data_IF_683034080558
#
_entry.id   IF_683034080558
#
_cell.length_a   1.000
_cell.length_b   1.000
_cell.length_c   1.000
_cell.angle_alpha   90.00
_cell.angle_beta   90.00
_cell.angle_gamma   90.00
#
_symmetry.space_group_name_H-M   'P 1'
#
loop_
_entity.id
_entity.type
_entity.pdbx_description
1 polymer ?
#
# COMPACT_ATOMS: atom_id res chain seq x y z
N UNK A 1 11.76 16.61 0.44
CA UNK A 1 10.87 15.57 0.90
C UNK A 1 9.84 15.24 0.10
N UNK A 2 9.56 14.29 -1.16
CA UNK A 2 9.19 14.10 -1.71
C UNK A 2 7.14 13.04 -1.62
N UNK A 3 5.93 14.06 -2.01
CA UNK A 3 4.83 13.00 -1.89
C UNK A 3 5.22 11.75 -2.88
N UNK A 4 4.91 10.58 -2.22
CA UNK A 4 4.80 9.60 -3.22
C UNK A 4 3.30 8.71 -3.13
N UNK A 5 2.74 8.38 -3.76
CA UNK A 5 1.47 7.67 -3.85
C UNK A 5 2.27 5.92 -4.62
N UNK A 6 1.06 5.05 -4.38
CA UNK A 6 1.16 3.54 -4.62
C UNK A 6 0.02 3.09 -4.59
N UNK A 7 -0.04 2.23 -5.11
CA UNK A 7 -1.20 1.08 -5.74
C UNK A 7 -0.89 0.03 -5.18
N UNK A 8 -1.77 -0.44 -4.33
CA UNK A 8 -1.69 -2.11 -4.44
C UNK A 8 -3.02 -3.04 -4.66
N UNK A 9 -2.92 -3.59 -5.76
CA UNK A 9 -4.07 -4.31 -5.98
C UNK A 9 -4.15 -5.73 -5.88
N UNK A 10 -4.95 -6.11 -5.41
CA UNK A 10 -5.31 -7.87 -5.24
C UNK A 10 -5.10 -8.67 -6.53
N UNK A 11 -5.75 -8.15 -7.73
CA UNK A 11 -5.91 -9.05 -9.04
C UNK A 11 -4.41 -8.67 -9.43
N UNK A 12 -3.31 -7.89 -9.15
CA UNK A 12 -1.89 -7.95 -9.58
C UNK A 12 -0.92 -9.15 -8.60
N UNK A 13 -1.72 -9.64 -7.48
CA UNK A 13 -1.06 -10.55 -6.52
C UNK A 13 -0.73 -11.86 -6.91
N UNK A 14 -0.04 -12.70 -6.39
CA UNK A 14 0.23 -14.51 -7.07
C UNK A 14 -1.06 -14.82 -6.14
N UNK A 15 -1.57 -15.89 -6.70
CA UNK A 15 -2.25 -16.80 -5.59
C UNK A 15 -1.43 -17.32 -4.87
N UNK A 16 -2.56 -16.91 -3.41
CA UNK A 16 -2.25 -17.35 -2.13
C UNK A 16 -1.78 -16.35 -1.46
N UNK A 17 -1.25 -14.72 -2.51
CA UNK A 17 -0.99 -13.64 -1.46
C UNK A 17 -2.04 -12.75 -1.00
N UNK A 18 -2.11 -12.54 0.05
CA UNK A 18 -3.41 -11.27 0.32
C UNK A 18 -2.81 -10.23 0.56
N UNK A 19 -3.40 -9.07 -0.21
CA UNK A 19 -3.38 -7.98 -0.43
C UNK A 19 -2.75 -6.98 0.99
N UNK A 20 -3.43 -7.72 2.24
CA UNK A 20 -3.17 -7.03 3.46
C UNK A 20 -1.70 -7.57 3.92
N UNK A 21 -0.72 -8.40 3.12
CA UNK A 21 0.51 -8.90 4.32
C UNK A 21 1.79 -7.96 2.91
N UNK A 22 1.51 -7.88 2.03
CA UNK A 22 1.87 -6.78 1.24
C UNK A 22 1.99 -5.18 1.25
N UNK A 23 0.68 -4.63 1.94
CA UNK A 23 0.67 -3.64 2.06
C UNK A 23 1.30 -3.36 3.71
N UNK A 24 1.14 -4.36 4.54
CA UNK A 24 1.71 -4.25 6.05
C UNK A 24 3.41 -4.53 5.98
N UNK A 25 3.97 -5.48 5.05
CA UNK A 25 5.20 -5.04 4.48
C UNK A 25 6.11 -3.85 4.39
N UNK A 26 4.99 -3.29 3.37
CA UNK A 26 5.27 -1.81 2.79
C UNK A 26 5.31 -0.72 4.02
N UNK A 27 4.39 -0.94 4.78
CA UNK A 27 3.93 0.61 5.57
C UNK A 27 4.57 -0.14 7.59
N UNK A 28 5.27 -1.03 7.18
CA UNK A 28 6.76 -1.49 7.76
C UNK A 28 7.84 -0.91 7.89
N UNK A 29 8.01 -0.99 6.35
CA UNK A 29 9.20 -0.17 5.76
C UNK A 29 9.35 1.31 5.88
N UNK A 30 8.14 2.09 5.52
CA UNK A 30 7.98 3.04 5.28
C UNK A 30 8.08 4.03 6.79
N UNK A 31 7.00 3.29 7.98
CA UNK A 31 6.73 3.86 9.19
C UNK A 31 6.50 5.12 9.50
N UNK A 32 6.91 5.85 9.93
CA UNK A 32 7.13 7.39 10.05
C UNK A 32 6.31 7.89 8.94
N UNK A 33 7.11 7.43 7.62
CA UNK A 33 6.73 8.34 6.26
C UNK A 33 5.40 7.86 5.53
N UNK A 34 4.31 7.28 6.34
CA UNK A 34 3.28 6.87 5.43
C UNK A 34 2.69 8.47 6.25
N UNK A 35 2.00 8.57 5.17
CA UNK A 35 0.72 9.98 5.40
C UNK A 35 -0.26 9.61 5.92
N UNK A 36 -1.09 8.58 4.81
CA UNK A 36 -2.93 8.37 4.79
C UNK A 36 -2.39 6.98 3.90
N UNK A 37 -3.44 6.10 4.24
CA UNK A 37 -3.93 4.57 3.62
C UNK A 37 -5.55 4.85 3.53
N UNK A 38 -5.68 4.58 2.28
CA UNK A 38 -7.15 4.64 1.49
C UNK A 38 -7.80 4.09 0.12
N UNK A 39 -8.81 2.84 1.26
CA UNK A 39 -9.72 1.96 0.34
C UNK A 39 -9.95 2.78 -1.16
N UNK A 40 -9.61 2.31 -2.20
CA UNK A 40 -10.32 2.75 -3.57
C UNK A 40 -11.28 2.34 -4.94
N UNK A 41 -10.99 1.17 -4.23
CA UNK A 41 -12.13 -0.35 -4.70
C UNK A 41 -11.93 -1.49 -3.87
N UNK A 42 -12.93 -2.35 -3.92
CA UNK A 42 -13.09 -3.36 -2.97
C UNK A 42 -12.04 -4.00 -2.98
N UNK A 43 -10.89 -4.27 -4.10
CA UNK A 43 -9.76 -5.02 -3.91
C UNK A 43 -8.38 -4.27 -4.28
N UNK A 44 -8.65 -2.86 -4.23
CA UNK A 44 -7.70 -1.87 -4.19
C UNK A 44 -7.34 -0.72 -3.31
N UNK A 45 -6.37 -0.16 -2.52
CA UNK A 45 -5.73 0.32 -1.47
C UNK A 45 -4.32 1.29 -2.01
N UNK A 46 -4.79 2.55 -1.45
CA UNK A 46 -3.33 3.53 -2.08
C UNK A 46 -3.03 3.64 -0.70
N UNK A 47 -1.92 3.75 -0.69
CA UNK A 47 -0.79 4.51 0.14
C UNK A 47 0.14 5.53 -0.39
N UNK A 48 -0.64 6.66 0.27
CA UNK A 48 0.23 8.06 0.08
C UNK A 48 1.47 8.07 1.20
N UNK A 49 2.88 8.76 0.68
CA UNK A 49 3.92 8.39 1.69
C UNK A 49 5.18 9.00 0.83
N UNK A 50 5.82 9.83 2.46
CA UNK A 50 6.76 10.24 2.17
C UNK A 50 8.50 9.82 1.44
N UNK A 51 9.46 10.22 0.66
CA UNK A 51 10.66 9.68 0.42
C UNK A 51 11.56 10.83 0.05
#
# INVERSE_FOLDING_TARGET
MVHKIKYFEADKLKPGVFLQDVVNEFLAEKDEKIIAVHPVMEKTLLVHYME
#
